data_IF_165071097787
#
_entry.id   IF_165071097787
#
_cell.length_a   1.000
_cell.length_b   1.000
_cell.length_c   1.000
_cell.angle_alpha   90.00
_cell.angle_beta   90.00
_cell.angle_gamma   90.00
#
_symmetry.space_group_name_H-M   'P 1'
#
loop_
_entity.id
_entity.type
_entity.pdbx_description
1 polymer ?
#
# COMPACT_ATOMS: atom_id res chain seq x y z
N UNK A 1 -11.84 -6.08 -0.07
CA UNK A 1 -10.38 -5.92 0.07
C UNK A 1 -9.93 -4.49 -0.73
N UNK A 2 -9.52 -3.70 -0.68
CA UNK A 2 -9.19 -2.43 -1.24
C UNK A 2 -7.36 -1.79 -1.24
N UNK A 3 -6.59 -2.39 -2.14
CA UNK A 3 -5.10 -1.64 -1.87
C UNK A 3 -5.01 -0.46 -1.56
N UNK A 4 -3.50 -0.24 -0.71
CA UNK A 4 -3.36 0.89 0.14
C UNK A 4 -2.07 1.25 -0.38
N UNK A 5 -2.15 2.79 -0.67
CA UNK A 5 -0.73 3.31 -0.57
C UNK A 5 -0.70 4.12 1.10
N UNK A 6 0.52 3.67 1.48
CA UNK A 6 0.99 3.99 2.81
C UNK A 6 1.66 5.23 3.38
N UNK A 7 1.47 6.10 4.06
CA UNK A 7 2.19 7.15 4.06
C UNK A 7 2.30 7.19 5.46
N UNK A 8 3.62 6.23 6.28
CA UNK A 8 3.48 6.44 7.80
C UNK A 8 4.04 7.46 8.15
N UNK A 9 3.98 8.37 9.10
CA UNK A 9 4.21 9.49 9.76
C UNK A 9 5.18 9.11 11.08
N UNK A 10 4.28 8.35 12.33
CA UNK A 10 5.15 7.90 13.13
C UNK A 10 4.36 6.67 13.85
N UNK A 11 4.95 6.32 14.95
CA UNK A 11 4.62 4.70 15.78
C UNK A 11 4.98 3.77 15.16
N UNK A 12 3.55 2.99 15.16
CA UNK A 12 3.92 1.30 14.42
C UNK A 12 3.07 1.70 13.37
N UNK A 13 2.93 2.37 12.39
CA UNK A 13 2.40 2.97 10.94
C UNK A 13 3.67 2.38 9.98
N UNK A 14 5.01 2.72 10.33
CA UNK A 14 6.15 1.85 9.15
C UNK A 14 6.32 0.68 9.46
N UNK A 15 5.93 0.12 10.46
CA UNK A 15 5.90 -1.78 10.67
C UNK A 15 4.44 -2.30 10.32
N UNK A 16 3.47 -1.60 10.05
CA UNK A 16 2.30 -2.09 9.44
C UNK A 16 2.20 -1.52 7.92
N UNK A 17 3.09 -0.65 7.42
CA UNK A 17 2.90 -0.19 5.76
C UNK A 17 4.13 -1.25 5.42
N UNK A 18 5.09 -1.82 6.15
CA UNK A 18 6.12 -2.60 5.33
C UNK A 18 5.58 -3.91 4.94
N UNK A 19 4.61 -4.31 6.39
CA UNK A 19 3.96 -6.12 6.34
C UNK A 19 2.61 -5.28 4.89
N UNK A 20 1.90 -4.48 4.99
CA UNK A 20 0.96 -4.61 3.73
C UNK A 20 2.11 -4.33 2.69
N UNK A 21 3.38 -3.84 2.23
CA UNK A 21 3.97 -4.17 1.00
C UNK A 21 4.62 -5.52 1.02
N UNK A 22 4.81 -6.17 2.11
CA UNK A 22 5.32 -8.01 1.82
C UNK A 22 3.72 -8.78 1.63
N UNK A 23 2.77 -7.84 1.98
CA UNK A 23 1.60 -9.07 1.72
C UNK A 23 1.61 -8.94 0.37
N UNK A 24 1.78 -7.88 -0.10
CA UNK A 24 1.86 -7.48 -1.92
C UNK A 24 0.21 -6.19 -2.31
N UNK A 25 -0.30 -5.85 -1.27
CA UNK A 25 -1.63 -5.34 -1.38
C UNK A 25 -1.87 -3.62 -0.87
N UNK A 26 -0.08 -3.65 -1.14
CA UNK A 26 0.29 -2.08 -0.52
C UNK A 26 1.37 -1.69 -1.42
N UNK A 27 1.57 -0.10 -1.87
CA UNK A 27 2.90 0.65 -1.75
C UNK A 27 2.96 1.12 -0.76
N UNK A 28 4.29 1.67 -0.51
CA UNK A 28 4.70 2.83 0.29
C UNK A 28 5.60 3.96 0.08
N UNK A 29 5.10 5.29 0.63
CA UNK A 29 5.65 6.35 -0.08
C UNK A 29 6.47 7.05 1.26
N UNK A 30 7.78 7.41 1.23
CA UNK A 30 8.55 7.90 2.24
C UNK A 30 7.66 9.78 2.24
N UNK A 31 7.74 10.10 3.53
CA UNK A 31 7.37 11.32 3.89
C UNK A 31 8.13 12.70 3.78
N UNK A 32 9.50 12.27 3.64
CA UNK A 32 10.77 12.74 3.41
C UNK A 32 11.32 13.17 2.64
N UNK A 33 11.06 14.68 2.26
CA UNK A 33 12.39 15.56 1.39
C UNK A 33 11.08 15.90 0.69
N UNK A 34 11.39 17.07 -0.25
CA UNK A 34 10.80 17.75 -1.32
C UNK A 34 10.26 16.91 -2.24
N UNK A 35 10.22 15.56 -2.85
CA UNK A 35 10.07 14.82 -3.67
C UNK A 35 8.47 14.21 -3.45
N UNK A 36 7.68 14.85 -2.08
CA UNK A 36 6.98 13.09 -1.79
C UNK A 36 5.42 13.83 -2.41
N UNK A 37 5.10 14.70 -3.29
CA UNK A 37 4.11 14.53 -3.58
C UNK A 37 4.58 13.98 -5.53
N UNK A 38 5.49 14.12 -5.94
CA UNK A 38 5.81 13.20 -6.98
C UNK A 38 5.85 12.10 -6.50
N UNK A 39 6.46 11.39 -5.65
CA UNK A 39 6.57 9.69 -5.09
C UNK A 39 4.86 9.15 -5.06
N UNK A 40 3.72 10.03 -4.56
CA UNK A 40 2.81 10.15 -4.32
C UNK A 40 2.13 9.57 -5.71
N UNK A 41 2.24 10.66 -6.47
CA UNK A 41 1.37 10.74 -7.67
C UNK A 41 2.08 9.30 -8.21
N UNK A 42 3.62 9.07 -8.42
CA UNK A 42 4.07 7.58 -9.67
C UNK A 42 3.18 6.80 -8.34
N UNK A 43 3.05 6.78 -6.87
CA UNK A 43 2.79 5.23 -6.70
C UNK A 43 1.31 4.95 -6.91
N UNK A 44 0.47 5.93 -6.92
CA UNK A 44 -0.94 6.72 -7.46
C UNK A 44 -1.44 5.83 -8.69
N UNK A 45 -0.04 6.57 -10.00
CA UNK A 45 -0.39 5.50 -11.25
C UNK A 45 0.10 4.42 -11.13
N UNK A 46 0.89 3.80 -10.51
CA UNK A 46 1.22 2.67 -10.24
C UNK A 46 0.21 1.09 -10.22
N UNK A 47 -0.66 2.05 -8.75
CA UNK A 47 -1.19 1.50 -8.42
C UNK A 47 -2.54 1.12 -9.06
N UNK A 48 -3.34 2.49 -9.69
CA UNK A 48 -4.19 2.16 -10.66
C UNK A 48 -3.88 1.79 -12.32
N UNK A 49 -2.33 1.37 -13.08
CA UNK A 49 -2.13 0.68 -14.07
C UNK A 49 -1.96 -0.80 -13.47
N UNK A 50 -1.93 -1.38 -12.26
CA UNK A 50 -1.60 -2.68 -12.27
C UNK A 50 -2.76 -3.29 -11.10
N UNK A 51 -3.30 -4.28 -11.61
CA UNK A 51 -4.39 -5.35 -11.07
C UNK A 51 -3.94 -5.84 -9.80
N UNK A 52 -2.26 -5.95 -9.94
CA UNK A 52 -1.61 -6.81 -8.58
C UNK A 52 -2.06 -6.75 -7.49
N UNK A 53 -2.53 -5.16 -6.79
CA UNK A 53 -2.71 -4.73 -5.65
C UNK A 53 -3.66 -5.59 -5.44
N UNK A 54 -5.00 -5.07 -6.04
CA UNK A 54 -6.24 -5.26 -6.02
C UNK A 54 -6.40 -6.63 -5.77
N UNK A 55 -6.35 -7.62 -7.15
CA UNK A 55 -5.96 -9.05 -6.93
C UNK A 55 -6.00 -9.61 -5.56
N UNK A 56 -4.56 -9.25 -5.14
CA UNK A 56 -3.98 -9.23 -3.94
C UNK A 56 -4.72 -8.77 -2.17
N UNK A 57 -5.11 -7.50 -2.69
CA UNK A 57 -6.38 -7.05 -1.41
C UNK A 57 -7.50 -7.95 -1.52
N UNK A 58 -8.10 -8.01 -2.68
CA UNK A 58 -9.57 -9.03 -2.75
C UNK A 58 -8.99 -10.85 -2.08
N UNK A 59 -7.98 -11.06 -2.70
CA UNK A 59 -7.21 -12.47 -1.76
C UNK A 59 -7.81 -12.76 -0.70
N UNK A 60 -7.10 -11.70 0.06
CA UNK A 60 -6.42 -11.39 1.42
C UNK A 60 -8.04 -11.26 2.43
N UNK A 61 -8.86 -10.30 1.52
CA UNK A 61 -9.76 -10.04 2.48
C UNK A 61 -10.94 -11.43 2.13
N UNK A 62 -10.87 -12.32 1.34
CA UNK A 62 -11.38 -13.43 1.03
C UNK A 62 -11.14 -14.84 2.10
N UNK A 63 -10.04 -14.81 2.07
CA UNK A 63 -8.97 -15.52 3.19
C UNK A 63 -9.76 -15.00 4.79
N UNK A 64 -9.54 -13.34 5.24
CA UNK A 64 -9.85 -13.13 6.47
C UNK A 64 -11.16 -13.10 6.23
N UNK A 65 -12.23 -13.00 6.07
CA UNK A 65 -13.65 -13.01 5.96
C UNK A 65 -14.15 -14.69 6.30
N UNK A 66 -13.30 -15.52 5.26
CA UNK A 66 -13.54 -17.06 6.30
C UNK A 66 -12.81 -17.74 7.24
N UNK A 67 -12.29 -16.68 8.07
CA UNK A 67 -12.14 -17.15 9.59
C UNK A 67 -12.95 -17.01 10.72
#
# INVERSE_FOLDING_TARGET
>A
GVPVIAMPVFGDQPTNARRSVRAGHALMVDLKGPDVAKNLKIALIEMLNNDKYYNRAKYISKIFRNR
#
